data_IF_267942823586
#
_entry.id   IF_267942823586
#
_cell.length_a   1.000
_cell.length_b   1.000
_cell.length_c   1.000
_cell.angle_alpha   90.00
_cell.angle_beta   90.00
_cell.angle_gamma   90.00
#
_symmetry.space_group_name_H-M   'P 1'
#
loop_
_entity.id
_entity.type
_entity.pdbx_description
1 polymer ?
#
# COMPACT_ATOMS: atom_id res chain seq x y z
N UNK A 1 -29.22 -7.76 -27.72
CA UNK A 1 -28.88 -8.27 -26.95
C UNK A 1 -28.31 -6.65 -26.38
N UNK A 2 -28.21 -6.18 -24.68
CA UNK A 2 -27.97 -5.01 -24.21
C UNK A 2 -26.45 -5.02 -24.19
N UNK A 3 -26.06 -3.79 -24.77
CA UNK A 3 -24.49 -3.74 -24.62
C UNK A 3 -23.72 -3.21 -23.39
N UNK A 4 -22.91 -5.00 -23.56
CA UNK A 4 -22.31 -4.87 -22.11
C UNK A 4 -21.37 -3.50 -22.05
N UNK A 5 -21.19 -2.97 -20.55
CA UNK A 5 -20.63 -1.28 -20.27
C UNK A 5 -19.27 -1.84 -20.90
N UNK A 6 -18.23 -0.56 -21.34
CA UNK A 6 -17.29 -0.58 -21.74
C UNK A 6 -16.13 -1.12 -20.35
N UNK A 7 -16.91 -0.12 -18.95
CA UNK A 7 -15.88 -0.28 -17.67
C UNK A 7 -16.58 -1.01 -16.73
N UNK A 8 -15.62 -1.40 -15.98
CA UNK A 8 -16.12 -2.93 -14.63
C UNK A 8 -15.69 -1.97 -13.72
N UNK A 9 -16.20 -2.32 -12.19
CA UNK A 9 -15.89 -1.54 -10.65
C UNK A 9 -15.24 -2.57 -10.47
N UNK A 10 -13.65 -2.44 -10.29
CA UNK A 10 -12.34 -2.65 -9.62
C UNK A 10 -12.51 -2.62 -8.36
N UNK A 11 -13.07 -1.08 -7.52
CA UNK A 11 -12.80 -0.96 -6.21
C UNK A 11 -14.07 0.14 -5.60
N UNK A 12 -14.44 0.09 -4.51
CA UNK A 12 -15.42 0.33 -3.81
C UNK A 12 -15.89 1.53 -3.52
N UNK A 13 -16.50 2.93 -3.10
CA UNK A 13 -16.18 3.92 -2.92
C UNK A 13 -15.41 3.95 -1.32
N UNK A 14 -15.91 2.94 -0.55
CA UNK A 14 -15.49 2.88 0.95
C UNK A 14 -14.45 2.47 0.39
N UNK A 15 -13.35 1.94 -0.20
CA UNK A 15 -11.87 1.21 0.06
C UNK A 15 -11.11 2.69 -0.99
N UNK A 16 -11.40 3.43 -1.85
CA UNK A 16 -11.27 4.51 -2.39
C UNK A 16 -10.80 5.83 -1.24
N UNK A 17 -12.17 5.68 -0.76
CA UNK A 17 -12.03 6.89 0.59
C UNK A 17 -10.65 6.81 1.10
N UNK A 18 -10.64 5.72 1.72
CA UNK A 18 -9.69 5.16 2.64
C UNK A 18 -8.32 5.12 2.01
N UNK A 19 -7.91 4.64 0.90
CA UNK A 19 -7.14 4.57 0.66
C UNK A 19 -6.25 5.74 0.10
N UNK A 20 -7.22 7.09 -0.29
CA UNK A 20 -6.62 8.14 -0.59
C UNK A 20 -6.37 9.06 0.79
N UNK A 21 -7.42 8.91 1.96
CA UNK A 21 -6.49 9.26 3.55
C UNK A 21 -5.25 8.69 3.95
N UNK A 22 -5.37 7.37 3.60
CA UNK A 22 -3.97 6.82 3.73
C UNK A 22 -3.06 7.86 3.51
N UNK A 23 -3.00 7.79 1.88
CA UNK A 23 -1.78 8.67 0.86
C UNK A 23 -1.29 9.75 1.47
N UNK A 24 -2.54 10.52 1.71
CA UNK A 24 -2.42 11.84 2.18
C UNK A 24 -1.81 12.10 3.66
N UNK A 25 -2.42 11.15 4.92
CA UNK A 25 -1.65 11.22 5.80
C UNK A 25 -0.17 10.38 5.55
N UNK A 26 -0.01 9.26 4.95
CA UNK A 26 1.69 8.40 5.03
C UNK A 26 2.00 9.92 3.90
N UNK A 27 2.14 10.51 3.34
CA UNK A 27 3.03 11.96 2.68
C UNK A 27 3.74 12.30 3.94
N UNK A 28 2.52 13.06 4.92
CA UNK A 28 2.81 14.22 5.82
C UNK A 28 3.78 13.20 7.11
N UNK A 29 3.52 11.67 7.41
CA UNK A 29 4.53 10.99 8.73
C UNK A 29 5.45 10.78 7.75
N UNK A 30 5.62 10.17 6.34
CA UNK A 30 7.12 9.91 5.62
C UNK A 30 7.96 11.21 5.70
N UNK A 31 7.80 12.29 5.00
CA UNK A 31 7.98 13.68 5.44
C UNK A 31 8.88 13.39 6.44
N UNK A 32 8.14 14.02 7.54
CA UNK A 32 8.55 14.63 8.77
C UNK A 32 9.22 13.47 9.73
N UNK A 33 9.35 11.99 9.20
CA UNK A 33 10.07 11.28 9.75
C UNK A 33 11.37 11.16 9.11
N UNK A 34 11.29 11.11 7.52
CA UNK A 34 12.83 11.27 7.01
C UNK A 34 13.40 12.63 7.38
N UNK A 35 12.60 13.82 7.38
CA UNK A 35 13.43 15.31 8.49
C UNK A 35 14.30 14.95 9.76
N UNK A 36 13.70 14.22 10.26
CA UNK A 36 14.50 13.51 11.89
C UNK A 36 15.27 12.35 11.24
N UNK A 37 15.54 12.00 10.02
CA UNK A 37 16.41 10.36 9.44
C UNK A 37 17.48 11.47 8.67
N UNK A 38 16.90 12.30 8.09
CA UNK A 38 18.24 13.16 7.18
C UNK A 38 18.25 14.85 8.05
N UNK A 39 18.44 15.32 8.72
CA UNK A 39 18.72 16.42 9.20
C UNK A 39 19.20 17.34 8.16
N UNK A 40 20.06 17.35 7.32
CA UNK A 40 20.13 18.09 6.22
C UNK A 40 18.94 18.22 5.27
N UNK A 41 18.24 17.92 5.40
CA UNK A 41 16.65 18.17 4.47
C UNK A 41 16.20 19.28 5.36
N UNK A 42 16.86 20.50 5.94
CA UNK A 42 15.62 21.42 6.80
C UNK A 42 14.36 21.84 5.87
N UNK A 43 14.61 22.17 5.11
CA UNK A 43 12.89 22.23 4.39
C UNK A 43 11.71 20.80 4.91
N UNK A 44 12.46 20.09 5.09
CA UNK A 44 10.94 19.09 5.68
C UNK A 44 10.61 19.03 7.29
N UNK A 45 11.76 19.34 7.42
CA UNK A 45 11.09 19.94 9.52
C UNK A 45 9.75 20.95 9.47
N UNK A 46 9.80 21.30 7.92
CA UNK A 46 8.26 22.35 8.22
C UNK A 46 7.39 21.31 7.34
N UNK A 47 7.11 20.27 7.31
CA UNK A 47 5.96 19.29 6.64
C UNK A 47 5.33 19.16 7.62
N UNK A 48 4.89 19.91 9.23
CA UNK A 48 3.63 20.31 9.76
C UNK A 48 3.89 22.00 10.41
N UNK A 49 4.40 22.48 9.44
CA UNK A 49 4.29 24.05 9.59
C UNK A 49 5.57 24.37 10.57
N UNK A 50 6.06 23.63 12.03
CA UNK A 50 6.91 23.61 12.47
C UNK A 50 7.84 22.02 12.87
N UNK A 51 8.66 22.11 13.00
CA UNK A 51 9.95 20.91 13.55
C UNK A 51 9.01 20.69 15.03
N UNK A 52 8.61 21.69 15.56
CA UNK A 52 8.05 21.21 17.27
C UNK A 52 6.55 20.73 17.02
N UNK A 53 5.97 20.74 15.96
CA UNK A 53 4.86 20.12 15.81
C UNK A 53 4.86 18.95 15.21
N UNK A 54 5.79 18.74 13.78
CA UNK A 54 5.95 17.49 13.63
C UNK A 54 6.26 16.63 14.41
N UNK A 55 7.34 16.82 15.04
CA UNK A 55 7.61 15.96 16.56
C UNK A 55 6.33 15.37 16.82
N UNK A 56 5.41 16.18 17.40
CA UNK A 56 3.89 16.29 17.92
C UNK A 56 3.25 15.43 17.18
N UNK A 57 2.64 15.73 16.18
CA UNK A 57 2.01 15.27 15.10
C UNK A 57 2.29 13.71 14.38
N UNK A 58 3.42 13.71 14.43
CA UNK A 58 4.02 12.47 13.43
C UNK A 58 3.65 11.47 13.89
N UNK A 59 3.33 10.84 15.24
CA UNK A 59 2.53 9.63 15.84
C UNK A 59 1.47 9.57 15.97
N UNK A 60 0.96 10.62 15.73
CA UNK A 60 -0.75 10.68 16.13
C UNK A 60 -1.23 10.28 14.44
N UNK A 61 -0.73 10.51 13.39
CA UNK A 61 -0.66 10.31 12.51
C UNK A 61 -0.77 8.95 11.62
N UNK A 62 0.76 8.73 12.37
CA UNK A 62 1.04 7.14 12.26
C UNK A 62 0.32 6.23 12.91
N UNK A 63 -0.40 6.41 13.32
CA UNK A 63 -0.99 5.67 14.35
C UNK A 63 -2.90 5.61 13.73
N UNK A 64 -3.21 6.93 13.35
CA UNK A 64 -3.98 7.27 11.92
C UNK A 64 -3.89 6.03 11.31
N UNK A 65 -2.83 6.20 10.12
CA UNK A 65 -2.60 5.48 9.19
C UNK A 65 -2.82 3.85 9.46
N UNK A 66 -1.90 3.26 10.54
CA UNK A 66 -2.61 1.62 11.15
C UNK A 66 -3.73 1.33 10.93
N UNK A 67 -4.53 2.08 11.63
CA UNK A 67 -5.99 1.88 12.03
C UNK A 67 -6.55 1.86 10.41
N UNK A 68 -6.53 2.74 9.96
CA UNK A 68 -7.08 2.93 8.50
C UNK A 68 -6.27 1.58 7.16
N UNK A 69 -5.77 1.12 7.35
CA UNK A 69 -4.59 0.13 6.82
C UNK A 69 -5.20 -1.64 7.32
N UNK A 70 -5.64 -1.58 8.50
CA UNK A 70 -6.01 -2.40 9.41
C UNK A 70 -7.89 -2.58 8.68
N UNK A 71 -8.45 -1.13 8.80
CA UNK A 71 -9.98 -1.61 8.03
C UNK A 71 -9.32 -1.94 6.21
N UNK A 72 -8.63 -1.75 5.64
CA UNK A 72 -8.25 -2.14 4.69
C UNK A 72 -7.90 -3.73 4.63
N UNK A 73 -6.58 -4.63 5.57
CA UNK A 73 -6.26 -5.28 5.52
C UNK A 73 -7.66 -6.18 5.36
N UNK A 74 -8.46 -6.06 6.77
CA UNK A 74 -9.52 -7.20 6.86
C UNK A 74 -10.45 -7.54 5.29
N UNK A 75 -10.52 -6.49 4.44
CA UNK A 75 -11.32 -5.94 2.99
C UNK A 75 -10.48 -6.94 2.31
N UNK A 76 -9.38 -6.54 2.27
CA UNK A 76 -8.47 -7.08 1.08
C UNK A 76 -7.23 -8.58 1.17
N UNK A 77 -7.29 -8.71 2.78
CA UNK A 77 -6.56 -10.13 2.69
C UNK A 77 -7.01 -11.11 1.79
N UNK A 78 -7.61 -11.48 1.75
CA UNK A 78 -8.85 -12.77 1.51
C UNK A 78 -8.42 -12.92 -0.05
N UNK A 79 -8.28 -11.40 -0.99
CA UNK A 79 -7.72 -11.03 -2.60
C UNK A 79 -5.80 -11.21 -2.47
N UNK A 80 -5.33 -11.08 -1.36
CA UNK A 80 -3.63 -11.33 -1.27
C UNK A 80 -3.10 -12.19 -0.80
N UNK A 81 -3.76 -13.41 -0.36
CA UNK A 81 -3.31 -14.95 0.10
C UNK A 81 -2.49 -15.18 -1.20
N UNK A 82 -1.37 -15.67 -0.72
CA UNK A 82 -0.56 -16.00 -2.17
C UNK A 82 -0.85 -17.93 -2.25
N UNK A 83 -0.73 -17.96 -3.66
CA UNK A 83 -0.92 -19.58 -4.00
C UNK A 83 -0.50 -19.71 -5.12
N UNK A 84 -0.39 -21.53 -5.44
CA UNK A 84 0.23 -21.81 -6.07
C UNK A 84 0.50 -21.35 -7.81
N UNK A 85 -0.78 -20.38 -8.46
CA UNK A 85 -0.91 -19.33 -9.49
C UNK A 85 0.07 -18.30 -9.11
N UNK A 86 0.27 -17.66 -8.50
CA UNK A 86 1.47 -16.78 -8.07
C UNK A 86 3.28 -17.49 -8.69
N UNK A 87 3.25 -18.76 -8.91
CA UNK A 87 4.73 -19.03 -8.80
C UNK A 87 4.88 -18.70 -10.44
N UNK A 88 4.49 -18.68 -11.49
CA UNK A 88 4.74 -18.48 -13.25
C UNK A 88 5.36 -16.81 -12.84
N UNK A 89 3.97 -16.33 -11.81
CA UNK A 89 4.67 -14.65 -12.03
C UNK A 89 6.03 -14.53 -11.25
N UNK A 90 6.00 -15.20 -10.60
CA UNK A 90 7.48 -15.12 -9.96
C UNK A 90 8.94 -15.03 -10.42
N UNK A 91 8.87 -16.43 -11.46
CA UNK A 91 9.60 -17.65 -12.16
C UNK A 91 10.32 -16.00 -12.78
N UNK A 92 8.85 -15.79 -13.55
CA UNK A 92 9.16 -14.81 -15.04
C UNK A 92 9.27 -13.10 -14.30
N UNK A 93 9.99 -12.65 -13.04
CA UNK A 93 9.90 -11.45 -13.02
C UNK A 93 10.04 -10.11 -14.54
N UNK A 94 11.41 -10.58 -14.77
CA UNK A 94 12.06 -9.82 -15.96
C UNK A 94 10.81 -10.00 -16.97
N UNK A 95 10.56 -10.51 -17.58
CA UNK A 95 9.72 -10.65 -18.36
C UNK A 95 8.16 -9.81 -17.95
N UNK A 96 7.84 -9.82 -16.78
CA UNK A 96 6.76 -8.84 -16.41
C UNK A 96 7.13 -7.56 -16.19
N UNK A 97 8.31 -7.58 -15.84
CA UNK A 97 8.86 -6.05 -15.75
C UNK A 97 9.12 -5.31 -17.36
N UNK A 98 9.16 -5.82 -18.42
CA UNK A 98 9.25 -5.84 -19.69
C UNK A 98 7.92 -5.68 -20.31
N UNK A 99 6.71 -5.55 -19.34
CA UNK A 99 5.15 -5.33 -20.05
C UNK A 99 4.42 -6.73 -20.23
N UNK A 100 5.08 -7.92 -19.88
CA UNK A 100 4.63 -9.05 -21.16
C UNK A 100 4.04 -10.10 -20.42
N UNK A 101 3.37 -9.56 -18.73
CA UNK A 101 3.32 -9.94 -17.33
C UNK A 101 1.82 -10.85 -18.70
N UNK A 102 1.18 -10.52 -19.22
CA UNK A 102 -0.01 -11.58 -19.80
C UNK A 102 0.32 -12.75 -20.40
N UNK A 103 1.50 -12.79 -21.01
CA UNK A 103 2.14 -13.95 -21.78
C UNK A 103 2.73 -14.92 -20.55
N UNK A 104 3.15 -15.07 -19.36
CA UNK A 104 3.99 -15.32 -18.10
C UNK A 104 2.95 -15.94 -17.01
N UNK A 105 2.14 -15.40 -16.71
CA UNK A 105 1.13 -15.48 -15.41
C UNK A 105 -0.41 -15.46 -15.90
N UNK A 106 -1.28 -16.66 -14.99
CA UNK A 106 -2.39 -16.40 -14.99
C UNK A 106 -2.71 -15.28 -13.64
N UNK A 107 -2.84 -13.68 -13.77
CA UNK A 107 -3.00 -13.23 -13.28
C UNK A 107 -4.50 -12.80 -12.20
N UNK A 108 -4.56 -12.93 -11.16
CA UNK A 108 -5.70 -13.02 -10.45
C UNK A 108 -6.28 -11.10 -9.92
N UNK A 109 -7.12 -11.38 -9.05
CA UNK A 109 -7.66 -10.02 -8.67
C UNK A 109 -6.56 -9.26 -8.59
N UNK A 110 -4.94 -9.64 -7.89
CA UNK A 110 -4.23 -8.81 -7.84
C UNK A 110 -2.88 -10.02 -8.08
N UNK A 111 -1.86 -9.17 -8.59
CA UNK A 111 -0.61 -10.16 -8.76
C UNK A 111 0.13 -10.63 -7.94
N UNK A 112 1.26 -11.19 -8.08
CA UNK A 112 1.92 -11.82 -6.97
C UNK A 112 2.82 -10.49 -6.24
N UNK A 113 3.48 -9.35 -7.10
CA UNK A 113 4.23 -8.38 -7.05
C UNK A 113 2.73 -7.43 -6.14
N UNK A 114 1.80 -7.19 -6.53
CA UNK A 114 0.90 -6.61 -5.21
C UNK A 114 0.53 -7.25 -4.00
N UNK A 115 0.69 -8.88 -4.14
CA UNK A 115 0.62 -9.28 -2.72
C UNK A 115 1.63 -9.70 -2.18
N UNK A 116 3.02 -9.55 -2.25
CA UNK A 116 4.06 -9.00 -1.58
C UNK A 116 4.40 -7.97 -1.05
N UNK A 117 3.77 -6.70 -1.90
CA UNK A 117 3.77 -5.63 -1.47
C UNK A 117 2.86 -5.26 -0.39
N UNK A 118 1.70 -5.86 -0.82
CA UNK A 118 0.51 -6.11 0.49
C UNK A 118 0.97 -6.36 2.12
N UNK A 119 1.85 -7.46 2.14
CA UNK A 119 2.52 -8.17 3.14
C UNK A 119 3.78 -7.44 3.85
N UNK A 120 4.04 -6.66 2.54
CA UNK A 120 5.23 -5.92 2.95
C UNK A 120 4.92 -4.53 3.88
N UNK A 121 3.78 -3.96 3.34
CA UNK A 121 3.06 -2.48 3.71
C UNK A 121 2.75 -3.29 5.32
N UNK A 122 1.86 -4.07 5.07
CA UNK A 122 1.25 -4.49 6.40
C UNK A 122 1.77 -5.20 7.67
N UNK A 123 3.17 -5.69 6.97
CA UNK A 123 4.10 -6.09 8.44
C UNK A 123 4.83 -4.62 8.59
N UNK A 124 5.41 -4.23 7.73
CA UNK A 124 5.94 -3.08 8.05
C UNK A 124 5.05 -1.93 9.14
N UNK A 125 3.81 -1.89 8.83
CA UNK A 125 3.22 -0.61 9.78
C UNK A 125 2.63 -1.59 10.98
N UNK A 126 2.95 -2.50 10.88
CA UNK A 126 2.84 -3.44 12.35
C UNK A 126 4.06 -3.15 13.25
N UNK A 127 5.14 -3.28 12.77
CA UNK A 127 6.65 -2.74 13.35
C UNK A 127 6.83 -1.35 13.79
N UNK A 128 6.08 -0.62 12.82
CA UNK A 128 6.71 0.49 12.93
C UNK A 128 5.21 1.15 13.94
N UNK A 129 4.11 0.62 14.13
CA UNK A 129 3.02 0.50 15.71
C UNK A 129 3.51 0.51 16.82
N UNK A 130 4.37 -1.20 16.88
CA UNK A 130 5.16 -1.26 18.11
C UNK A 130 6.43 -0.89 18.37
N UNK A 131 6.76 -0.77 17.36
CA UNK A 131 8.24 0.47 17.89
C UNK A 131 8.12 2.23 17.96
N UNK A 132 7.20 2.09 17.33
CA UNK A 132 6.56 3.88 17.66
C UNK A 132 5.65 4.27 18.87
N UNK A 133 5.07 3.14 19.20
CA UNK A 133 4.14 3.44 20.73
C UNK A 133 5.88 3.68 21.72
N UNK A 134 6.82 2.51 21.73
CA UNK A 134 7.91 2.26 22.41
C UNK A 134 8.56 3.47 22.93
N UNK A 135 8.66 4.33 21.65
CA UNK A 135 9.71 5.58 21.63
C UNK A 135 8.57 7.13 21.59
N UNK A 136 7.44 6.61 22.21
CA UNK A 136 6.65 7.61 22.22
C UNK A 136 6.74 8.61 23.51
N UNK A 137 7.25 9.58 23.35
CA UNK A 137 7.72 10.63 24.19
C UNK A 137 6.23 11.56 24.20
N UNK A 138 5.61 11.98 25.72
CA UNK A 138 6.23 11.72 26.97
C UNK A 138 5.13 10.18 27.59
N UNK A 139 4.25 10.00 26.83
CA UNK A 139 2.89 8.90 27.15
C UNK A 139 3.44 7.76 27.43
N UNK A 140 4.37 7.01 26.31
CA UNK A 140 4.66 5.81 26.55
C UNK A 140 5.97 5.07 26.85
N UNK A 141 7.39 5.77 26.32
CA UNK A 141 8.34 5.76 26.35
C UNK A 141 8.70 4.93 28.00
N UNK A 142 8.56 5.87 28.86
CA UNK A 142 8.86 5.56 30.18
C UNK A 142 8.52 4.33 30.84
N UNK A 143 7.48 3.78 30.02
CA UNK A 143 6.86 2.21 30.85
C UNK A 143 7.99 1.14 30.27
N UNK A 144 9.30 1.58 29.27
CA UNK A 144 10.20 0.77 28.73
C UNK A 144 11.50 0.59 29.06
N UNK A 145 11.94 -0.34 29.41
CA UNK A 145 13.51 -0.03 29.56
C UNK A 145 14.28 0.38 28.19
N UNK A 146 15.45 1.14 28.94
CA UNK A 146 16.43 1.80 27.83
C UNK A 146 17.00 0.83 26.91
N UNK A 147 17.17 -0.12 26.82
CA UNK A 147 18.00 -0.94 25.78
C UNK A 147 17.02 -1.34 24.86
N UNK A 148 15.43 -1.82 25.33
CA UNK A 148 14.30 -1.96 24.14
C UNK A 148 13.88 -0.26 23.57
N UNK A 149 14.19 0.69 23.85
CA UNK A 149 13.97 1.94 23.79
C UNK A 149 14.80 2.24 22.55
N UNK A 150 16.53 1.76 22.77
CA UNK A 150 17.28 2.26 21.55
C UNK A 150 17.11 1.39 20.22
N UNK A 151 16.69 -0.04 20.86
CA UNK A 151 16.76 -1.13 19.88
C UNK A 151 15.16 -0.54 18.87
N UNK A 152 14.06 -0.24 19.46
CA UNK A 152 13.36 -0.30 18.77
C UNK A 152 13.13 1.54 17.60
N UNK A 153 14.49 2.87 18.18
CA UNK A 153 14.64 3.20 17.60
C UNK A 153 15.24 3.17 16.25
N UNK A 154 16.14 2.11 16.75
CA UNK A 154 17.11 1.67 15.01
C UNK A 154 15.58 1.11 14.21
N UNK A 155 15.20 0.05 14.73
CA UNK A 155 14.40 -0.99 13.92
C UNK A 155 13.15 -0.21 13.41
N UNK A 156 12.66 0.91 14.40
CA UNK A 156 11.51 1.64 13.41
C UNK A 156 12.24 2.74 12.51
N UNK A 157 13.54 3.24 12.52
CA UNK A 157 14.10 3.79 11.45
C UNK A 157 14.62 2.88 10.29
N UNK A 158 14.67 1.96 10.57
CA UNK A 158 14.82 0.73 8.81
C UNK A 158 13.74 0.69 8.59
N UNK A 159 12.40 0.16 9.72
CA UNK A 159 11.40 -0.01 8.91
C UNK A 159 10.37 0.96 8.25
N UNK A 160 10.74 1.87 8.48
CA UNK A 160 10.27 3.17 8.21
C UNK A 160 10.73 3.55 7.08
N UNK A 161 12.31 3.33 6.08
CA UNK A 161 12.92 3.34 5.13
C UNK A 161 12.79 2.50 4.27
N UNK A 162 12.36 1.35 4.77
CA UNK A 162 11.89 -0.03 3.77
C UNK A 162 10.47 0.47 3.53
N UNK A 163 9.44 1.05 4.24
CA UNK A 163 7.89 1.62 4.02
C UNK A 163 8.31 2.26 2.91
N UNK A 164 8.93 3.17 2.68
CA UNK A 164 8.87 4.44 2.04
C UNK A 164 9.37 3.94 0.40
N UNK A 165 10.23 2.98 0.61
CA UNK A 165 10.58 2.52 -0.49
C UNK A 165 9.81 1.51 -1.08
N UNK A 166 8.64 0.58 -0.76
CA UNK A 166 8.09 -0.05 -0.85
C UNK A 166 7.03 0.93 -1.08
N UNK A 167 6.53 2.36 -0.83
CA UNK A 167 5.76 2.77 -1.46
C UNK A 167 5.86 3.63 -2.22
N UNK A 168 7.16 4.21 -2.85
CA UNK A 168 7.21 4.90 -4.09
C UNK A 168 7.77 3.40 -5.28
N UNK A 169 8.11 2.77 -5.00
CA UNK A 169 7.84 1.43 -6.07
C UNK A 169 6.15 0.83 -6.07
N UNK A 170 5.48 1.28 -5.22
CA UNK A 170 4.00 1.01 -5.57
C UNK A 170 3.21 2.27 -6.35
N UNK A 171 3.88 3.55 -6.09
CA UNK A 171 3.61 4.61 -6.63
C UNK A 171 3.71 4.33 -8.08
N UNK A 172 5.28 3.96 -8.84
CA UNK A 172 5.75 3.90 -9.76
C UNK A 172 5.26 2.61 -10.20
N UNK A 173 4.80 1.70 -9.72
CA UNK A 173 3.77 0.57 -10.68
C UNK A 173 2.21 0.90 -10.87
N UNK A 174 1.83 1.99 -9.91
CA UNK A 174 0.60 2.30 -10.16
C UNK A 174 0.48 3.28 -11.42
N UNK A 175 1.88 4.15 -11.64
CA UNK A 175 1.95 5.21 -12.52
C UNK A 175 2.20 4.73 -14.00
N UNK A 176 2.79 3.25 -13.89
CA UNK A 176 3.41 2.63 -15.14
C UNK A 176 2.46 1.61 -15.61
N UNK A 177 1.34 1.08 -14.98
CA UNK A 177 0.38 0.42 -15.38
C UNK A 177 -0.74 1.44 -16.09
N UNK A 178 -0.78 2.12 -16.75
CA UNK A 178 -1.67 2.87 -17.39
C UNK A 178 -3.72 2.32 -16.98
N UNK A 179 -3.64 3.67 -16.31
CA UNK A 179 -5.33 3.59 -15.81
C UNK A 179 -5.53 2.50 -14.62
N UNK A 180 -4.36 2.31 -13.76
CA UNK A 180 -4.27 1.67 -12.57
C UNK A 180 -5.18 2.97 -11.63
N UNK A 181 -4.50 4.37 -12.07
CA UNK A 181 -4.74 5.19 -10.72
C UNK A 181 -6.07 5.65 -11.01
N UNK A 182 -6.98 5.92 -12.51
CA UNK A 182 -8.63 5.84 -12.32
C UNK A 182 -8.81 5.46 -11.91
N UNK A 183 -8.51 4.09 -11.85
CA UNK A 183 -9.24 2.62 -11.21
C UNK A 183 -9.23 3.31 -9.43
N UNK A 184 -8.63 3.19 -8.93
CA UNK A 184 -8.49 4.03 -7.76
C UNK A 184 -8.87 5.23 -7.40
N UNK A 185 -8.97 6.06 -8.48
CA UNK A 185 -9.67 7.43 -8.32
C UNK A 185 -11.47 7.34 -8.31
N UNK A 186 -11.61 6.83 -9.64
CA UNK A 186 -12.69 6.64 -9.84
C UNK A 186 -13.73 5.25 -9.76
N UNK A 187 -13.04 4.15 -9.43
CA UNK A 187 -13.38 2.62 -9.04
C UNK A 187 -13.68 2.00 -10.41
N UNK A 188 -13.13 2.14 -11.50
CA UNK A 188 -14.10 1.72 -12.35
C UNK A 188 -12.22 1.33 -13.44
N UNK A 189 -12.57 -0.12 -14.20
CA UNK A 189 -11.59 0.21 -14.89
C UNK A 189 -12.30 -0.23 -16.16
N UNK A 190 -11.74 -0.39 -17.19
CA UNK A 190 -11.68 -0.86 -19.08
C UNK A 190 -11.39 -2.75 -18.89
N UNK A 191 -12.71 -2.77 -19.67
CA UNK A 191 -12.62 -4.48 -19.59
C UNK A 191 -11.42 -5.41 -20.50
N UNK A 192 -10.56 -3.75 -21.40
CA UNK A 192 -9.59 -4.60 -21.89
C UNK A 192 -8.40 -4.48 -20.76
N UNK A 193 -8.40 -3.68 -19.77
CA UNK A 193 -7.07 -3.47 -18.88
C UNK A 193 -7.42 -4.61 -17.83
N UNK A 194 -8.95 -4.67 -17.97
CA UNK A 194 -8.64 -6.03 -16.88
C UNK A 194 -8.42 -7.71 -17.29
N UNK A 195 -8.72 -7.62 -19.00
CA UNK A 195 -8.20 -8.69 -19.74
C UNK A 195 -7.15 -8.82 -20.12
N UNK A 196 -6.08 -7.65 -20.23
CA UNK A 196 -4.70 -7.35 -20.44
C UNK A 196 -3.93 -7.74 -18.54
N UNK A 197 -4.00 -7.05 -17.64
CA UNK A 197 -3.19 -7.22 -16.35
C UNK A 197 -3.95 -8.14 -15.41
N UNK A 198 -5.31 -8.54 -15.27
CA UNK A 198 -5.54 -9.23 -14.44
C UNK A 198 -7.10 -10.56 -15.09
N UNK A 199 -6.14 -11.18 -16.15
CA UNK A 199 -7.19 -11.95 -17.10
C UNK A 199 -8.44 -12.59 -16.14
N UNK A 200 -7.49 -13.91 -15.07
CA UNK A 200 -8.51 -15.08 -13.92
C UNK A 200 -9.38 -13.70 -13.50
N UNK A 201 -9.09 -12.43 -12.96
CA UNK A 201 -9.96 -12.12 -12.30
C UNK A 201 -10.99 -11.46 -13.03
N UNK A 202 -11.03 -11.14 -14.67
CA UNK A 202 -11.46 -10.07 -15.58
C UNK A 202 -12.85 -11.71 -15.66
N UNK A 203 -12.46 -13.01 -16.40
CA UNK A 203 -13.27 -14.42 -15.90
C UNK A 203 -13.96 -14.41 -15.28
N UNK A 204 -13.60 -14.44 -13.85
CA UNK A 204 -14.71 -14.31 -13.00
C UNK A 204 -15.44 -13.39 -12.68
N UNK A 205 -15.43 -12.18 -13.46
CA UNK A 205 -15.87 -11.42 -13.27
C UNK A 205 -17.26 -11.83 -13.90
N UNK A 206 -17.23 -11.90 -15.66
CA UNK A 206 -17.72 -11.99 -16.62
C UNK A 206 -18.72 -13.18 -16.47
N UNK A 207 -18.38 -14.46 -15.36
CA UNK A 207 -18.87 -15.58 -15.47
C UNK A 207 -19.97 -14.83 -14.73
N UNK A 208 -20.04 -14.30 -13.69
CA UNK A 208 -20.54 -13.67 -12.40
C UNK A 208 -22.13 -12.77 -13.30
N UNK A 209 -21.51 -11.88 -14.15
CA UNK A 209 -22.43 -10.81 -14.94
C UNK A 209 -23.41 -12.39 -16.01
N UNK A 210 -22.68 -12.96 -16.21
CA UNK A 210 -23.60 -13.86 -17.50
C UNK A 210 -24.63 -14.80 -16.57
N UNK A 211 -24.58 -15.31 -14.93
CA UNK A 211 -24.90 -15.75 -14.20
C UNK A 211 -26.23 -15.32 -13.56
N UNK A 212 -26.19 -13.87 -13.74
CA UNK A 212 -27.35 -12.75 -13.25
C UNK A 212 -28.07 -12.26 -14.47
N UNK A 213 -27.98 -12.52 -15.88
CA UNK A 213 -28.76 -12.57 -17.19
C UNK A 213 -29.33 -13.60 -17.17
#
# INVERSE_FOLDING_TARGET
MTKKSKMIVRTSFIDRACHWTVVICFFLVALSGIALFFPTLQWLTQTFGTPQMGRILHPFFGVLIFFALMFMFVRFVKHNIPDKQDLPWLKNIVEVLKGNEHHVADVGKYNAGQKMMFWSIMSMIFVLLVTGIIIWRPYFTHFFPMWIVRWSLLIHALSAIVLIHAILIHMYMAFWVKGSIKGMIEGKVSRRWAAKHHPRWYRKVQKAEDAQE
#
